data_IF_077696564485
#
_entry.id   IF_077696564485
#
_cell.length_a   1.000
_cell.length_b   1.000
_cell.length_c   1.000
_cell.angle_alpha   90.00
_cell.angle_beta   90.00
_cell.angle_gamma   90.00
#
_symmetry.space_group_name_H-M   'P 1'
#
loop_
_entity.id
_entity.type
_entity.pdbx_description
1 polymer ?
#
# COMPACT_ATOMS: atom_id res chain seq x y z
N UNK A 1 -13.76 -37.61 13.23
CA UNK A 1 -13.82 -36.11 13.64
C UNK A 1 -12.93 -36.09 12.93
N UNK A 2 -12.59 -35.05 11.86
CA UNK A 2 -11.34 -34.50 11.23
C UNK A 2 -11.15 -33.75 12.60
N UNK A 3 -9.30 -33.70 13.22
CA UNK A 3 -9.30 -32.74 14.20
C UNK A 3 -8.32 -31.14 13.20
N UNK A 4 -9.31 -30.34 13.89
CA UNK A 4 -8.90 -29.24 12.93
C UNK A 4 -8.01 -28.44 13.24
N UNK A 5 -6.82 -28.94 13.01
CA UNK A 5 -5.26 -28.46 12.92
C UNK A 5 -5.07 -26.85 12.35
N UNK A 6 -4.50 -26.42 13.14
CA UNK A 6 -4.27 -24.96 12.54
C UNK A 6 -3.43 -25.10 11.34
N UNK A 7 -3.02 -24.00 10.08
CA UNK A 7 -2.61 -24.53 8.71
C UNK A 7 -1.47 -24.83 9.16
N UNK A 8 -0.68 -25.93 8.54
CA UNK A 8 0.68 -25.70 8.75
C UNK A 8 1.50 -24.52 7.70
N UNK A 9 3.12 -24.82 7.75
CA UNK A 9 3.41 -24.12 7.10
C UNK A 9 3.82 -24.19 5.36
N UNK A 10 3.67 -25.33 4.72
CA UNK A 10 3.45 -26.16 3.53
C UNK A 10 2.54 -25.78 3.23
N UNK A 11 1.02 -25.45 3.74
CA UNK A 11 -0.18 -25.04 3.45
C UNK A 11 0.02 -23.36 2.97
N UNK A 12 0.46 -22.68 3.72
CA UNK A 12 0.71 -21.45 3.81
C UNK A 12 1.78 -21.06 2.27
N UNK A 13 2.89 -21.71 2.23
CA UNK A 13 3.86 -21.59 1.28
C UNK A 13 3.24 -21.54 -0.32
N UNK A 14 2.15 -23.12 -0.29
CA UNK A 14 0.87 -23.10 -0.94
C UNK A 14 0.36 -22.06 -1.46
N UNK A 15 -0.14 -21.77 -0.63
CA UNK A 15 -1.25 -20.39 -0.73
C UNK A 15 -0.80 -19.02 -1.35
N UNK A 16 0.57 -18.82 -0.23
CA UNK A 16 1.38 -17.59 -0.91
C UNK A 16 1.72 -18.09 -2.27
N UNK A 17 2.65 -19.27 -2.70
CA UNK A 17 2.45 -18.97 -4.13
C UNK A 17 1.36 -18.84 -5.08
N UNK A 18 0.19 -19.51 -4.40
CA UNK A 18 -0.84 -19.47 -5.31
C UNK A 18 -1.17 -17.24 -5.95
N UNK A 19 -1.04 -16.64 -4.46
CA UNK A 19 -1.58 -15.19 -4.25
C UNK A 19 -0.21 -14.85 -5.02
N UNK A 20 0.88 -15.01 -4.74
CA UNK A 20 1.69 -14.73 -5.31
C UNK A 20 1.99 -14.13 -7.20
N UNK A 21 1.47 -15.93 -7.69
CA UNK A 21 1.49 -15.62 -9.19
C UNK A 21 0.08 -14.87 -10.01
N UNK A 22 -1.16 -14.89 -8.86
CA UNK A 22 -2.51 -14.29 -9.05
C UNK A 22 -1.80 -12.67 -9.34
N UNK A 23 -1.09 -12.26 -7.88
CA UNK A 23 -0.76 -10.72 -8.12
C UNK A 23 0.23 -10.28 -9.17
N UNK A 24 1.26 -11.14 -9.46
CA UNK A 24 2.26 -10.80 -10.58
C UNK A 24 1.96 -10.91 -11.83
N UNK A 25 0.55 -11.78 -12.34
CA UNK A 25 -0.11 -11.85 -13.57
C UNK A 25 -0.89 -11.03 -13.85
N UNK A 26 -1.74 -9.76 -12.92
CA UNK A 26 -2.46 -9.02 -12.85
C UNK A 26 -1.33 -7.54 -12.53
N UNK A 27 -0.42 -8.09 -12.82
CA UNK A 27 0.35 -6.27 -12.32
C UNK A 27 0.18 -5.67 -11.10
N UNK A 28 -0.45 -6.52 -9.72
CA UNK A 28 -0.69 -5.76 -8.69
C UNK A 28 0.30 -5.88 -7.38
N UNK A 29 0.24 -4.79 -6.49
CA UNK A 29 1.08 -4.53 -5.86
C UNK A 29 0.87 -5.13 -4.47
N UNK A 30 0.91 -4.92 -2.84
CA UNK A 30 0.47 -5.32 -1.80
C UNK A 30 1.56 -4.71 -1.03
N UNK A 31 0.81 -4.36 -0.01
CA UNK A 31 1.33 -3.77 1.05
C UNK A 31 0.97 -4.39 2.86
N UNK A 32 1.30 -4.67 3.45
CA UNK A 32 1.21 -5.28 4.84
C UNK A 32 1.44 -4.66 6.09
N UNK A 33 0.48 -4.40 6.83
CA UNK A 33 0.61 -3.76 8.36
C UNK A 33 0.41 -5.27 9.14
N UNK A 34 1.01 -5.68 9.99
CA UNK A 34 1.14 -6.62 10.92
C UNK A 34 1.10 -6.00 12.51
N UNK A 35 0.40 -6.83 13.30
CA UNK A 35 0.33 -6.83 14.99
C UNK A 35 0.74 -8.11 15.52
N UNK A 36 -0.30 -9.04 15.52
CA UNK A 36 -0.15 -10.32 16.39
C UNK A 36 0.96 -11.13 15.91
N UNK A 37 0.50 -11.06 14.22
CA UNK A 37 1.46 -12.05 13.27
C UNK A 37 3.27 -11.52 13.13
N UNK A 38 3.38 -10.29 13.84
CA UNK A 38 5.02 -9.88 14.14
C UNK A 38 5.75 -10.28 12.73
N UNK A 39 4.96 -9.98 11.56
CA UNK A 39 6.10 -10.49 10.38
C UNK A 39 6.01 -11.79 9.82
N UNK A 40 5.14 -12.57 10.19
CA UNK A 40 4.97 -14.20 10.10
C UNK A 40 4.20 -14.01 8.48
N UNK A 41 3.42 -13.07 7.89
CA UNK A 41 2.75 -12.63 6.83
C UNK A 41 3.26 -12.13 5.37
N UNK A 42 4.39 -11.40 6.10
CA UNK A 42 5.85 -10.89 5.17
C UNK A 42 6.92 -12.21 4.44
N UNK A 43 7.28 -12.67 5.80
CA UNK A 43 8.05 -13.72 5.83
C UNK A 43 7.65 -14.94 4.94
N UNK A 44 5.89 -15.15 5.06
CA UNK A 44 5.52 -16.49 4.05
C UNK A 44 5.34 -15.94 2.63
N UNK A 45 5.12 -14.46 2.46
CA UNK A 45 5.11 -14.17 1.26
C UNK A 45 7.09 -13.65 0.46
N UNK A 46 7.45 -13.29 1.37
CA UNK A 46 8.85 -13.31 0.96
C UNK A 46 9.52 -14.96 0.31
N UNK A 47 9.30 -15.76 1.19
CA UNK A 47 9.84 -17.45 0.55
C UNK A 47 9.60 -17.80 -0.56
N UNK A 48 8.52 -16.44 -1.55
CA UNK A 48 8.55 -16.83 -2.88
C UNK A 48 9.25 -16.18 -3.49
N UNK A 49 10.01 -16.71 -4.65
CA UNK A 49 10.77 -16.28 -5.57
C UNK A 49 10.01 -15.44 -6.38
N UNK A 50 10.65 -14.29 -7.09
CA UNK A 50 9.85 -13.48 -7.74
C UNK A 50 8.95 -12.49 -6.51
N UNK A 51 8.81 -12.65 -5.70
CA UNK A 51 8.04 -11.85 -4.67
C UNK A 51 8.25 -10.33 -4.46
N UNK A 52 9.59 -10.31 -4.97
CA UNK A 52 9.91 -8.51 -5.06
C UNK A 52 9.13 -7.93 -5.85
N UNK A 53 8.40 -8.57 -7.39
CA UNK A 53 7.74 -7.93 -7.88
C UNK A 53 5.87 -7.29 -7.10
N UNK A 54 5.82 -7.86 -6.58
CA UNK A 54 4.66 -7.71 -5.93
C UNK A 54 4.31 -7.27 -4.50
N UNK A 55 5.13 -7.76 -3.56
CA UNK A 55 5.28 -7.61 -2.12
C UNK A 55 6.28 -6.14 -2.04
N UNK A 56 5.89 -4.68 -1.72
CA UNK A 56 6.62 -3.80 -1.79
C UNK A 56 6.87 -3.30 -0.40
N UNK A 57 6.43 -4.45 0.36
CA UNK A 57 6.90 -3.85 2.04
C UNK A 57 5.86 -4.27 3.27
N UNK A 58 6.56 -4.29 4.61
CA UNK A 58 4.93 -4.22 5.75
C UNK A 58 5.56 -3.64 6.86
N UNK A 59 4.47 -3.31 7.33
CA UNK A 59 5.00 -2.94 8.82
C UNK A 59 4.59 -3.85 9.68
N UNK A 60 5.47 -3.79 10.96
CA UNK A 60 4.71 -4.07 11.94
C UNK A 60 4.48 -3.46 12.96
N UNK A 61 3.42 -3.25 13.07
CA UNK A 61 2.94 -2.57 13.89
C UNK A 61 2.43 -2.62 15.65
N UNK A 62 3.18 -3.10 16.19
CA UNK A 62 2.58 -3.82 17.50
C UNK A 62 2.22 -3.11 18.52
N UNK A 63 2.91 -1.99 18.95
CA UNK A 63 2.33 -0.74 19.99
C UNK A 63 1.31 -0.03 19.55
N UNK A 64 0.28 0.49 20.19
CA UNK A 64 -0.35 1.76 19.66
C UNK A 64 0.50 3.18 19.10
N UNK A 65 1.53 3.32 19.93
CA UNK A 65 2.50 4.26 19.38
C UNK A 65 3.11 4.12 17.64
N UNK A 66 3.45 2.69 17.48
CA UNK A 66 3.74 2.30 16.59
C UNK A 66 2.05 2.28 15.13
N UNK A 67 1.33 1.93 15.61
CA UNK A 67 0.18 2.41 14.94
C UNK A 67 -0.18 3.25 14.17
N UNK A 68 0.00 4.53 14.83
CA UNK A 68 -0.20 6.32 15.30
C UNK A 68 1.36 6.50 14.43
N UNK A 69 2.08 6.32 14.75
CA UNK A 69 2.95 7.40 14.20
C UNK A 69 3.97 6.59 12.36
N UNK A 70 3.27 5.53 12.59
CA UNK A 70 3.90 4.86 11.50
C UNK A 70 2.66 4.94 10.48
N UNK A 71 1.61 4.45 11.04
CA UNK A 71 0.28 3.76 9.76
C UNK A 71 -0.67 4.85 9.77
N UNK A 72 -0.71 6.39 11.07
CA UNK A 72 -1.43 7.22 10.94
C UNK A 72 -3.14 6.54 11.64
N UNK A 73 -3.04 5.54 12.52
CA UNK A 73 -4.00 5.09 12.67
C UNK A 73 -3.97 6.44 14.29
N UNK A 74 -5.72 6.83 14.27
CA UNK A 74 -6.01 7.81 14.64
C UNK A 74 -5.76 7.72 16.42
N UNK A 75 -5.59 8.29 17.20
CA UNK A 75 -6.05 8.24 18.79
C UNK A 75 -7.33 8.11 19.18
N UNK A 76 -8.33 8.51 18.72
CA UNK A 76 -9.60 8.72 19.37
C UNK A 76 -10.08 7.06 18.41
N UNK A 77 -9.96 6.47 17.75
CA UNK A 77 -10.09 5.19 17.10
C UNK A 77 -9.63 4.07 18.24
N UNK A 78 -8.02 4.19 18.54
CA UNK A 78 -7.61 3.91 19.55
C UNK A 78 -8.41 3.81 20.95
N UNK A 79 -8.49 4.99 21.14
CA UNK A 79 -9.70 4.94 23.19
C UNK A 79 -10.39 4.86 22.58
N UNK A 80 -11.37 4.98 21.42
CA UNK A 80 -12.98 4.21 21.43
C UNK A 80 -13.00 2.70 21.36
N UNK A 81 -12.50 2.48 20.51
CA UNK A 81 -12.46 0.70 19.88
C UNK A 81 -11.38 0.46 20.45
N UNK A 82 -10.28 0.24 20.91
CA UNK A 82 -8.86 -0.59 20.81
C UNK A 82 -8.28 -0.59 19.65
N UNK A 83 -7.23 -1.13 20.06
CA UNK A 83 -5.93 -1.95 18.78
C UNK A 83 -6.25 -3.15 18.44
N UNK A 84 -7.31 -3.60 19.15
CA UNK A 84 -7.89 -4.81 18.72
C UNK A 84 -9.44 -4.74 18.00
N UNK A 85 -10.05 -3.90 17.11
CA UNK A 85 -11.21 -3.70 16.41
C UNK A 85 -10.96 -3.70 14.63
N UNK A 86 -12.33 -3.56 14.35
CA UNK A 86 -12.67 -3.58 12.89
C UNK A 86 -11.82 -1.62 12.62
N UNK A 87 -12.37 -1.15 13.15
CA UNK A 87 -11.83 0.42 12.77
C UNK A 87 -10.09 0.21 12.64
N UNK A 88 -9.68 0.16 14.24
CA UNK A 88 -7.68 -0.19 13.81
C UNK A 88 -7.33 -0.92 13.03
N UNK A 89 -8.05 -1.89 12.50
CA UNK A 89 -7.82 -2.73 11.33
C UNK A 89 -7.60 -1.95 9.86
N UNK A 90 -8.98 -1.14 9.53
CA UNK A 90 -9.06 -0.53 8.27
C UNK A 90 -8.13 0.31 8.49
N UNK A 91 -7.85 1.25 9.36
CA UNK A 91 -7.10 2.64 9.35
C UNK A 91 -5.68 1.60 9.11
N UNK A 92 -5.08 0.98 9.60
CA UNK A 92 -3.43 0.36 9.62
C UNK A 92 -3.40 -0.22 8.50
N UNK A 93 -4.56 -0.39 7.54
CA UNK A 93 -4.89 -1.16 6.05
C UNK A 93 -4.76 -0.16 5.58
N UNK A 94 -5.60 1.14 5.27
CA UNK A 94 -5.06 2.22 4.48
C UNK A 94 -4.01 3.60 4.70
N UNK A 95 -3.59 3.16 6.24
CA UNK A 95 -2.35 3.83 6.48
C UNK A 95 -1.40 2.81 5.52
N UNK A 96 -0.91 1.63 5.50
CA UNK A 96 -0.02 0.83 5.03
C UNK A 96 -0.01 1.29 3.64
N UNK A 97 -1.21 1.17 2.80
CA UNK A 97 -1.55 1.28 1.98
C UNK A 97 -1.01 2.55 0.99
N UNK A 98 -1.12 3.51 1.60
CA UNK A 98 -0.51 5.43 1.54
C UNK A 98 0.79 5.50 1.76
N UNK A 99 1.40 4.69 2.89
CA UNK A 99 2.65 4.66 3.02
C UNK A 99 3.32 4.31 1.73
N UNK A 100 3.16 3.33 1.55
CA UNK A 100 4.03 2.41 0.45
C UNK A 100 3.16 2.17 -1.29
N UNK A 101 2.71 3.07 -1.29
CA UNK A 101 1.84 3.21 -2.35
C UNK A 101 1.52 2.49 -3.30
N UNK A 102 1.24 1.46 -3.06
CA UNK A 102 0.48 0.15 -3.49
C UNK A 102 -1.28 0.12 -3.97
N UNK A 103 -1.23 -1.11 -4.64
CA UNK A 103 -2.62 -1.40 -5.49
C UNK A 103 -3.95 -1.81 -4.17
N UNK A 104 -3.02 -2.68 -3.46
CA UNK A 104 -3.89 -3.08 -2.17
C UNK A 104 -2.89 -3.02 -1.18
N UNK A 105 -3.24 -3.32 0.32
CA UNK A 105 -2.59 -3.65 1.40
C UNK A 105 -3.65 -4.28 2.38
N UNK A 106 -2.80 -5.07 3.29
CA UNK A 106 -3.30 -6.58 4.19
C UNK A 106 -3.89 -5.77 5.59
N UNK A 107 -4.14 -5.19 6.10
CA UNK A 107 -4.11 -5.43 7.79
C UNK A 107 -4.40 -6.35 8.87
N UNK A 108 -3.95 -6.86 10.01
CA UNK A 108 -4.07 -8.18 10.56
C UNK A 108 -3.58 -7.19 12.33
N UNK A 109 -4.75 -7.27 12.98
CA UNK A 109 -4.80 -6.97 14.63
C UNK A 109 -5.52 -7.76 14.96
N UNK A 110 -5.04 -8.62 16.04
CA UNK A 110 -5.73 -9.60 17.31
C UNK A 110 -5.32 -10.03 18.61
N UNK A 111 -6.12 -10.96 19.07
CA UNK A 111 -5.28 -11.16 20.73
C UNK A 111 -4.57 -12.76 20.33
N UNK A 112 -3.21 -12.64 19.90
CA UNK A 112 -3.05 -14.35 19.43
C UNK A 112 -3.01 -15.29 20.89
N UNK A 113 -3.07 -14.86 21.96
CA UNK A 113 -2.88 -15.51 23.13
C UNK A 113 -1.54 -16.08 23.70
N UNK A 114 -1.19 -16.90 25.14
CA UNK A 114 -2.50 -17.32 25.45
C UNK A 114 -3.08 -16.34 26.69
N UNK A 115 -2.34 -15.36 27.10
CA UNK A 115 -3.21 -13.95 27.69
C UNK A 115 -3.55 -13.21 26.70
N UNK A 116 -4.54 -11.96 27.53
CA UNK A 116 -4.82 -10.32 26.60
C UNK A 116 -6.20 -10.41 26.24
N UNK A 117 -6.72 -11.47 26.28
CA UNK A 117 -8.08 -11.53 26.18
C UNK A 117 -9.02 -11.05 27.47
N UNK A 118 -10.00 -10.81 26.82
CA UNK A 118 -11.35 -10.61 28.10
C UNK A 118 -12.59 -12.08 27.39
N UNK A 119 -13.84 -11.33 28.23
CA UNK A 119 -15.12 -12.20 27.74
C UNK A 119 -15.41 -11.78 26.01
N UNK A 120 -15.37 -10.42 26.27
CA UNK A 120 -15.29 -9.74 24.95
C UNK A 120 -14.68 -9.61 23.70
N UNK A 121 -13.51 -9.78 24.24
CA UNK A 121 -12.49 -10.01 23.21
C UNK A 121 -11.86 -11.18 23.60
N UNK A 122 -11.80 -12.32 23.36
CA UNK A 122 -11.21 -13.42 23.79
C UNK A 122 -9.98 -13.88 23.07
N UNK A 123 -8.91 -14.89 23.16
CA UNK A 123 -8.20 -14.90 22.66
C UNK A 123 -8.58 -16.03 21.58
N UNK A 124 -7.84 -15.46 19.95
CA UNK A 124 -7.71 -16.06 18.76
C UNK A 124 -8.53 -15.37 18.52
N UNK A 125 -9.14 -13.94 18.75
CA UNK A 125 -9.85 -13.02 17.71
C UNK A 125 -8.69 -12.05 17.26
N UNK A 126 -8.76 -11.93 15.97
CA UNK A 126 -8.20 -11.32 14.90
C UNK A 126 -9.33 -10.85 14.05
N UNK A 127 -8.66 -9.26 13.78
CA UNK A 127 -9.88 -8.59 12.96
C UNK A 127 -8.79 -8.10 11.63
N UNK A 128 -9.38 -8.79 10.23
CA UNK A 128 -8.30 -8.45 8.75
C UNK A 128 -8.85 -7.37 8.28
N UNK A 129 -8.05 -7.07 7.63
CA UNK A 129 -8.79 -5.66 6.54
C UNK A 129 -7.83 -5.72 5.18
N UNK A 130 -8.56 -5.44 4.03
CA UNK A 130 -8.18 -5.39 2.52
C UNK A 130 -8.14 -4.51 2.19
N UNK A 131 -7.89 -3.15 1.84
CA UNK A 131 -7.81 -2.01 1.26
C UNK A 131 -7.06 -1.75 0.05
N UNK A 132 -7.97 -1.38 -0.98
CA UNK A 132 -7.63 -1.10 -2.16
C UNK A 132 -8.80 -0.05 -3.04
N UNK A 133 -8.32 0.28 -4.04
CA UNK A 133 -8.75 1.71 -4.81
C UNK A 133 -10.64 1.32 -4.61
N UNK A 134 -10.99 0.46 -4.68
CA UNK A 134 -12.49 0.29 -5.32
C UNK A 134 -13.11 -0.45 -3.58
N UNK A 135 -12.16 -0.99 -2.88
CA UNK A 135 -12.90 -1.91 -2.06
C UNK A 135 -11.89 -1.76 -0.68
N UNK A 136 -12.80 -1.67 0.65
CA UNK A 136 -12.58 -1.78 1.77
C UNK A 136 -13.16 -2.84 2.52
N UNK A 137 -12.48 -3.74 2.93
CA UNK A 137 -13.11 -5.28 2.50
C UNK A 137 -12.40 -5.83 4.38
N UNK A 138 -13.39 -5.52 5.46
CA UNK A 138 -13.12 -6.19 6.81
C UNK A 138 -13.46 -7.57 6.61
N UNK A 139 -13.00 -8.28 8.03
CA UNK A 139 -13.13 -9.43 8.31
C UNK A 139 -13.10 -9.76 9.79
N UNK A 140 -13.49 -10.24 10.57
CA UNK A 140 -13.39 -10.64 12.07
C UNK A 140 -13.39 -12.30 12.15
N UNK A 141 -12.31 -13.06 13.03
CA UNK A 141 -12.12 -14.29 12.79
C UNK A 141 -11.98 -14.68 14.59
N UNK A 142 -12.37 -15.61 15.28
CA UNK A 142 -11.88 -16.08 16.42
C UNK A 142 -11.44 -17.62 15.97
N UNK A 143 -9.86 -18.07 16.35
CA UNK A 143 -9.23 -19.05 16.15
C UNK A 143 -9.22 -20.12 17.57
N UNK A 144 -8.90 -21.23 17.70
CA UNK A 144 -9.39 -21.87 18.86
C UNK A 144 -7.73 -22.89 18.90
N UNK A 145 -6.76 -22.05 18.29
CA UNK A 145 -5.59 -22.97 18.49
C UNK A 145 -4.55 -21.94 19.72
N UNK A 146 -3.65 -22.72 19.61
CA UNK A 146 -2.79 -22.24 20.69
C UNK A 146 -1.73 -20.59 19.83
N UNK A 147 -0.95 -20.46 20.78
CA UNK A 147 -0.32 -18.79 19.96
C UNK A 147 0.38 -18.68 18.44
N UNK A 148 0.57 -20.03 18.57
CA UNK A 148 1.28 -20.16 16.79
C UNK A 148 0.41 -20.46 15.86
N UNK A 149 -0.59 -21.14 16.63
CA UNK A 149 -1.93 -21.92 15.35
C UNK A 149 -2.81 -20.48 14.95
N UNK A 150 -2.99 -19.75 15.98
CA UNK A 150 -3.65 -18.53 15.80
C UNK A 150 -2.93 -17.95 14.99
N UNK A 151 -1.92 -17.13 14.96
CA UNK A 151 -0.51 -16.39 13.64
C UNK A 151 -0.92 -17.31 12.52
N UNK A 152 -1.09 -18.22 12.23
CA UNK A 152 -1.04 -19.46 11.43
C UNK A 152 -2.31 -18.70 10.26
N UNK A 153 -3.23 -19.29 11.39
CA UNK A 153 -4.65 -19.27 10.93
C UNK A 153 -4.67 -17.81 10.23
N UNK A 154 -4.46 -16.66 11.07
CA UNK A 154 -4.68 -15.24 10.49
C UNK A 154 -3.81 -15.20 8.94
N UNK A 155 -3.00 -15.26 8.97
CA UNK A 155 -1.67 -15.39 7.87
C UNK A 155 -2.67 -15.98 7.11
N UNK A 156 -3.11 -17.70 7.09
CA UNK A 156 -3.63 -17.63 5.79
C UNK A 156 -5.04 -17.07 5.71
N UNK A 157 -6.09 -16.65 6.75
CA UNK A 157 -7.34 -16.12 6.08
C UNK A 157 -7.01 -14.73 5.35
N UNK A 158 -5.59 -13.48 6.10
CA UNK A 158 -5.47 -12.86 5.12
C UNK A 158 -5.30 -12.84 3.53
N UNK A 159 -4.26 -14.10 3.24
CA UNK A 159 -4.01 -14.33 1.66
C UNK A 159 -5.15 -15.10 1.00
N UNK A 160 -6.04 -15.54 1.88
CA UNK A 160 -7.33 -16.00 1.35
C UNK A 160 -8.23 -15.03 0.96
N UNK A 161 -8.24 -13.36 2.00
CA UNK A 161 -8.72 -12.20 1.35
C UNK A 161 -8.28 -11.84 0.27
N UNK A 162 -7.32 -11.48 -0.15
CA UNK A 162 -6.33 -10.84 -0.68
C UNK A 162 -6.38 -12.30 -2.27
N UNK A 163 -6.51 -13.04 -2.24
CA UNK A 163 -6.59 -13.89 -3.11
C UNK A 163 -8.17 -13.80 -3.84
N UNK A 164 -9.47 -13.68 -3.38
CA UNK A 164 -10.69 -13.61 -3.19
C UNK A 164 -10.58 -12.05 -4.12
N UNK A 165 -10.35 -11.32 -3.17
CA UNK A 165 -10.51 -9.87 -4.05
C UNK A 165 -10.02 -10.16 -5.38
N UNK A 166 -8.39 -10.54 -5.77
CA UNK A 166 -7.93 -10.26 -7.06
C UNK A 166 -8.41 -11.39 -8.31
N UNK A 167 -9.12 -12.79 -7.58
CA UNK A 167 -10.16 -13.53 -8.28
C UNK A 167 -11.34 -12.63 -8.91
N UNK A 168 -11.75 -12.02 -8.13
CA UNK A 168 -13.38 -11.23 -7.72
C UNK A 168 -12.97 -10.62 -9.27
N UNK A 169 -11.66 -9.70 -9.51
CA UNK A 169 -11.32 -8.84 -10.57
C UNK A 169 -11.47 -9.33 -11.33
N UNK A 170 -10.92 -10.74 -11.85
CA UNK A 170 -10.61 -11.64 -12.51
C UNK A 170 -11.88 -12.30 -13.29
N UNK A 171 -13.32 -12.38 -11.99
CA UNK A 171 -14.68 -12.54 -12.38
C UNK A 171 -15.38 -11.59 -13.34
N UNK A 172 -15.04 -10.39 -13.03
CA UNK A 172 -15.95 -8.96 -13.31
C UNK A 172 -15.27 -8.26 -14.82
N UNK A 173 -14.02 -9.05 -15.41
CA UNK A 173 -13.35 -8.03 -15.94
C UNK A 173 -14.01 -9.42 -17.63
N UNK A 174 -14.75 -8.52 -18.45
CA UNK A 174 -14.68 -8.20 -19.70
C UNK A 174 -13.03 -7.76 -19.93
N UNK A 175 -12.09 -8.21 -20.60
CA UNK A 175 -10.92 -8.29 -20.55
C UNK A 175 -10.06 -6.34 -20.82
N UNK A 176 -10.12 -5.70 -19.08
CA UNK A 176 -9.80 -4.49 -19.27
C UNK A 176 -8.30 -4.13 -19.86
N UNK A 177 -8.05 -3.81 -20.92
CA UNK A 177 -6.53 -3.55 -21.48
C UNK A 177 -5.35 -3.56 -20.86
N UNK A 178 -4.97 -4.52 -20.66
CA UNK A 178 -3.71 -4.20 -20.06
C UNK A 178 -3.23 -2.83 -19.92
N UNK A 179 -2.73 -1.49 -19.19
CA UNK A 179 -2.42 -0.64 -18.99
C UNK A 179 -1.03 -0.79 -19.43
N UNK A 180 -0.13 -0.47 -20.40
CA UNK A 180 1.19 -0.10 -20.69
C UNK A 180 1.31 0.79 -19.72
N UNK A 181 2.08 1.17 -19.01
CA UNK A 181 3.12 2.23 -18.29
C UNK A 181 2.39 3.46 -18.98
N UNK A 182 1.26 3.94 -18.64
CA UNK A 182 0.52 5.26 -18.90
C UNK A 182 1.73 6.14 -19.15
N UNK A 183 1.65 6.42 -19.95
CA UNK A 183 2.76 8.21 -20.13
C UNK A 183 2.58 8.65 -18.85
N UNK A 184 3.17 9.67 -18.19
CA UNK A 184 2.61 10.32 -17.05
C UNK A 184 1.96 11.98 -18.42
N UNK A 185 0.58 12.30 -17.31
CA UNK A 185 -0.26 12.78 -18.00
C UNK A 185 0.18 14.19 -18.68
N UNK A 186 -0.09 14.52 -19.69
CA UNK A 186 0.81 15.81 -20.69
C UNK A 186 0.19 16.93 -19.47
N UNK A 187 0.97 18.01 -19.48
CA UNK A 187 0.59 19.29 -18.35
C UNK A 187 1.10 20.02 -19.26
N UNK A 188 0.60 21.28 -19.28
CA UNK A 188 0.84 22.80 -19.61
C UNK A 188 2.19 23.06 -18.46
N UNK A 189 3.34 23.46 -19.23
CA UNK A 189 4.13 24.42 -18.25
C UNK A 189 4.86 25.33 -19.16
N UNK A 190 4.86 26.23 -18.36
CA UNK A 190 5.25 28.12 -19.22
C UNK A 190 6.76 27.32 -18.65
N UNK A 191 7.81 27.12 -19.87
CA UNK A 191 9.03 27.29 -19.56
C UNK A 191 10.21 27.90 -20.49
N UNK A 192 10.91 28.51 -19.96
CA UNK A 192 12.23 29.26 -20.98
C UNK A 192 13.51 28.21 -21.04
N UNK A 193 14.09 28.24 -22.16
CA UNK A 193 15.43 27.80 -22.29
C UNK A 193 16.55 28.68 -22.15
N UNK A 194 17.58 28.30 -21.20
CA UNK A 194 18.47 29.31 -20.84
C UNK A 194 19.78 28.42 -20.15
N UNK A 195 21.17 28.73 -20.60
CA UNK A 195 22.22 28.59 -20.16
C UNK A 195 21.99 27.06 -20.38
N UNK A 196 21.36 25.99 -21.39
CA UNK A 196 21.81 25.04 -21.33
C UNK A 196 20.53 23.95 -20.36
N UNK A 197 19.80 24.48 -19.42
CA UNK A 197 19.02 24.44 -19.05
C UNK A 197 17.46 24.46 -19.35
N UNK A 198 16.52 23.83 -19.00
CA UNK A 198 15.09 24.37 -18.96
C UNK A 198 14.96 25.15 -17.50
N UNK A 199 13.81 26.33 -17.71
CA UNK A 199 13.64 27.19 -16.69
C UNK A 199 11.96 26.80 -16.46
N UNK A 200 11.31 26.20 -15.93
CA UNK A 200 9.62 26.57 -15.71
C UNK A 200 9.35 27.59 -14.87
N UNK A 201 8.62 28.09 -14.81
CA UNK A 201 7.54 29.54 -14.30
C UNK A 201 6.52 29.03 -13.94
N UNK A 202 5.85 28.62 -14.35
CA UNK A 202 4.45 28.05 -14.09
C UNK A 202 3.84 26.49 -14.79
N UNK A 203 3.08 25.75 -13.65
CA UNK A 203 2.81 24.23 -14.06
C UNK A 203 1.27 24.44 -13.72
N UNK A 204 0.43 23.89 -14.66
CA UNK A 204 -0.88 23.84 -14.67
C UNK A 204 -1.09 22.65 -14.59
N UNK A 205 -1.59 21.92 -13.34
CA UNK A 205 -2.02 20.63 -12.32
C UNK A 205 -3.49 20.45 -12.55
N UNK A 206 -3.77 19.89 -14.28
CA UNK A 206 -5.61 20.45 -14.21
C UNK A 206 -5.69 21.51 -14.06
N UNK A 207 -7.12 22.09 -13.75
CA UNK A 207 -7.49 23.68 -14.07
C UNK A 207 -6.20 24.47 -13.75
N UNK A 208 -5.93 24.03 -12.21
CA UNK A 208 -4.83 25.17 -11.56
C UNK A 208 -3.57 25.23 -11.87
N UNK A 209 -2.93 26.51 -12.37
CA UNK A 209 -1.74 27.18 -12.60
C UNK A 209 -1.51 27.32 -11.58
N UNK A 210 -0.10 26.48 -10.88
CA UNK A 210 0.89 27.09 -10.50
C UNK A 210 2.27 27.85 -10.12
N UNK A 211 2.49 28.84 -10.18
CA UNK A 211 3.51 29.36 -9.80
C UNK A 211 4.95 29.08 -9.23
N UNK A 212 6.34 28.36 -10.09
CA UNK A 212 7.24 27.75 -9.95
C UNK A 212 8.08 29.06 -9.29
N UNK A 213 8.77 28.67 -7.64
CA UNK A 213 9.41 29.20 -7.30
C UNK A 213 10.45 29.09 -6.78
N UNK A 214 11.15 28.07 -7.26
CA UNK A 214 12.69 27.11 -7.01
C UNK A 214 12.03 26.09 -7.82
N UNK A 215 13.51 25.36 -8.01
CA UNK A 215 13.88 24.46 -8.90
C UNK A 215 15.28 23.23 -8.02
N UNK A 216 14.78 21.94 -8.22
CA UNK A 216 16.02 20.96 -7.74
C UNK A 216 16.77 21.10 -8.87
N UNK A 217 17.63 20.04 -8.60
CA UNK A 217 18.67 19.38 -9.76
C UNK A 217 17.93 19.03 -10.68
N UNK A 218 18.48 19.75 -12.18
CA UNK A 218 18.07 18.97 -13.36
C UNK A 218 18.79 17.47 -14.32
N UNK A 219 17.91 16.54 -14.44
CA UNK A 219 19.15 15.27 -15.22
C UNK A 219 18.68 15.21 -16.49
N UNK A 220 19.53 14.74 -17.06
CA UNK A 220 19.02 14.39 -18.62
C UNK A 220 19.13 12.55 -18.59
N UNK A 221 18.00 12.08 -18.41
CA UNK A 221 18.59 10.59 -19.20
C UNK A 221 19.65 10.07 -20.25
N UNK A 222 19.87 8.83 -20.52
CA UNK A 222 20.71 8.73 -22.12
C UNK A 222 19.40 8.57 -23.14
N UNK A 223 18.15 9.08 -22.63
CA UNK A 223 17.61 9.01 -24.38
C UNK A 223 17.14 10.38 -24.66
N UNK A 224 17.75 11.39 -23.87
CA UNK A 224 17.68 12.75 -24.19
C UNK A 224 16.65 13.77 -23.81
N UNK A 225 15.50 12.57 -22.43
CA UNK A 225 14.75 13.42 -21.53
C UNK A 225 15.40 13.85 -20.48
N UNK A 226 14.64 15.26 -20.05
CA UNK A 226 15.14 16.15 -18.93
C UNK A 226 14.08 15.62 -17.71
N UNK A 227 15.31 15.44 -16.71
CA UNK A 227 13.73 15.35 -15.23
C UNK A 227 14.67 16.58 -14.22
N UNK A 228 13.17 17.10 -13.91
CA UNK A 228 13.26 18.13 -12.79
C UNK A 228 12.44 18.16 -11.49
N UNK A 229 12.77 18.54 -10.37
CA UNK A 229 11.81 18.72 -9.67
C UNK A 229 11.44 20.42 -9.28
N UNK A 230 10.35 20.60 -9.37
CA UNK A 230 9.89 21.90 -9.00
C UNK A 230 9.21 22.40 -8.20
N UNK A 231 9.51 23.42 -7.21
CA UNK A 231 8.91 24.18 -5.69
C UNK A 231 7.54 24.86 -6.15
N UNK A 232 6.60 25.37 -5.73
CA UNK A 232 5.45 25.87 -5.38
C UNK A 232 5.27 27.13 -4.87
N UNK A 233 4.69 28.34 -4.89
CA UNK A 233 4.21 29.20 -3.82
C UNK A 233 3.88 28.72 -2.62
N UNK A 234 3.01 27.58 -3.12
CA UNK A 234 2.70 27.27 -1.70
C UNK A 234 2.93 26.04 -1.35
N UNK A 235 4.15 26.19 -1.61
CA UNK A 235 4.63 24.96 -0.60
C UNK A 235 4.71 23.38 -1.09
N UNK A 236 4.23 23.47 -2.32
CA UNK A 236 3.80 21.90 -2.85
C UNK A 236 5.19 22.29 -4.12
N UNK A 237 5.53 20.57 -4.41
CA UNK A 237 6.50 20.15 -5.36
C UNK A 237 6.08 19.43 -6.27
N UNK A 238 6.94 19.30 -7.33
CA UNK A 238 6.43 18.53 -8.84
C UNK A 238 8.05 18.18 -9.42
N UNK A 239 7.64 16.92 -9.72
CA UNK A 239 8.69 16.13 -10.58
C UNK A 239 7.74 15.92 -11.77
N UNK A 240 8.81 17.12 -12.77
CA UNK A 240 8.06 17.27 -14.09
C UNK A 240 9.46 16.29 -15.15
N UNK A 241 8.85 15.82 -16.39
CA UNK A 241 9.54 15.50 -17.32
C UNK A 241 9.66 16.07 -18.77
N UNK A 242 10.61 16.45 -19.23
CA UNK A 242 10.38 16.98 -20.86
C UNK A 242 11.11 16.46 -21.68
N UNK A 243 10.58 15.70 -22.85
CA UNK A 243 11.11 15.21 -24.17
C UNK A 243 11.72 16.64 -25.01
N UNK A 244 12.49 17.02 -25.27
CA UNK A 244 12.78 17.91 -26.16
C UNK A 244 12.55 17.65 -27.60
N UNK A 245 12.55 16.35 -27.81
CA UNK A 245 12.35 16.15 -29.11
C UNK A 245 11.27 16.93 -29.74
N UNK A 246 9.78 16.04 -28.71
CA UNK A 246 8.52 16.17 -28.95
C UNK A 246 7.88 17.67 -28.14
N UNK A 247 8.55 18.26 -27.09
CA UNK A 247 7.91 19.30 -26.99
C UNK A 247 7.21 19.06 -25.59
N UNK A 248 6.78 18.08 -25.36
CA UNK A 248 5.79 17.57 -24.37
C UNK A 248 6.82 18.01 -23.29
N UNK A 249 6.00 18.44 -21.99
CA UNK A 249 5.74 17.94 -20.88
C UNK A 249 4.91 17.13 -19.80
N UNK A 250 5.33 16.27 -19.29
CA UNK A 250 4.67 15.22 -18.52
C UNK A 250 5.22 15.79 -16.64
N UNK A 251 4.15 14.85 -15.79
CA UNK A 251 3.77 15.18 -14.79
C UNK A 251 3.75 13.77 -14.14
N UNK A 252 5.38 13.67 -13.01
CA UNK A 252 6.02 12.21 -13.13
C UNK A 252 4.86 12.25 -11.49
N UNK A 253 5.60 13.05 -11.12
CA UNK A 253 5.04 13.22 -8.99
C UNK A 253 4.48 14.39 -9.18
N UNK A 254 3.12 14.49 -7.96
CA UNK A 254 2.97 15.49 -7.32
C UNK A 254 3.04 15.57 -6.26
N UNK A 255 3.52 16.39 -5.27
CA UNK A 255 3.55 16.03 -3.74
C UNK A 255 2.72 17.94 -3.17
N UNK A 256 1.56 17.98 -2.64
CA UNK A 256 0.63 18.84 -2.35
C UNK A 256 1.43 19.70 -1.28
N UNK A 257 1.47 20.93 -0.71
CA UNK A 257 1.61 21.37 0.28
C UNK A 257 1.10 20.51 1.53
N UNK A 258 2.21 20.63 2.54
CA UNK A 258 2.33 19.86 3.82
C UNK A 258 0.89 20.83 4.74
N UNK A 259 -0.34 20.59 4.71
CA UNK A 259 -1.09 21.17 5.51
C UNK A 259 -0.83 20.38 6.71
N UNK A 260 -0.01 21.44 7.74
CA UNK A 260 -0.76 21.19 8.99
C UNK A 260 -1.53 21.85 9.55
N UNK A 261 -2.76 20.85 9.94
CA UNK A 261 -4.03 21.44 10.91
C UNK A 261 -3.90 20.53 11.76
#
# INVERSE_FOLDING_TARGET
>A
MKINHAPTLSQLRELSAELGRLLDEQHLTIALAESCTGGLLASILTDIPGSSHYVMGGVVSYSNEAKMKVLGVRPETLEAHGAVSPETALEMAQGVRALLQTDLAIAITGIAGPGGGTPEKPVGLVYLHLAAEDVDWGEMHVWPYDRIGNKRASVAAAMRLARRYVKGRTMQVDPKPTRPPQEPPAVLVEASWRQGAWEPHAVWLGEQRKLVVGRGRQERTPEGVWIMTVEFADGGRAELMVDPAAGVWRLRRHWPPRRYA
#
